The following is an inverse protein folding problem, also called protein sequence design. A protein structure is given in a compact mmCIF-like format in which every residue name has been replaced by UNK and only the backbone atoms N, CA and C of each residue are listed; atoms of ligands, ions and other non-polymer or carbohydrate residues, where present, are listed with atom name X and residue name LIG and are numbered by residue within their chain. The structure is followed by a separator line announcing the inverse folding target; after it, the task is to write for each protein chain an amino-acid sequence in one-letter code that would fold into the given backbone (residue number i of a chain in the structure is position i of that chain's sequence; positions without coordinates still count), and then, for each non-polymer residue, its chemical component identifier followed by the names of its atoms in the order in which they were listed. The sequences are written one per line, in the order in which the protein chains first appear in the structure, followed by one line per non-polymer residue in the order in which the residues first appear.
data_IF_285083070403
#
_entry.id   IF_285083070403
#
_cell.length_a   1.000
_cell.length_b   1.000
_cell.length_c   1.000
_cell.angle_alpha   90.00
_cell.angle_beta   90.00
_cell.angle_gamma   90.00
#
_symmetry.space_group_name_H-M   'P 1'
#
loop_
_entity.id
_entity.type
_entity.pdbx_description
1 polymer ?
#
# COMPACT_ATOMS: atom_id res chain seq x y z
N UNK A 1 -13.37 -25.89 -14.78
CA UNK A 1 -12.42 -24.76 -15.51
C UNK A 1 -12.84 -23.60 -14.88
N UNK A 2 -11.94 -22.90 -14.39
CA UNK A 2 -11.28 -22.22 -13.82
C UNK A 2 -11.35 -21.19 -14.70
N UNK A 3 -12.31 -20.21 -15.68
CA UNK A 3 -12.31 -19.16 -16.24
C UNK A 3 -11.80 -18.44 -15.46
N UNK A 4 -10.38 -17.64 -16.11
CA UNK A 4 -9.62 -16.62 -15.39
C UNK A 4 -10.63 -15.59 -16.04
N UNK A 5 -11.15 -14.72 -14.64
CA UNK A 5 -11.79 -13.68 -14.68
C UNK A 5 -10.62 -12.68 -15.36
N UNK A 6 -11.31 -11.49 -16.23
CA UNK A 6 -10.34 -10.16 -17.01
C UNK A 6 -11.18 -9.55 -16.69
N UNK A 7 -9.79 -8.14 -16.34
CA UNK A 7 -10.57 -6.73 -15.92
C UNK A 7 -11.33 -6.32 -17.33
N UNK A 8 -12.57 -5.85 -17.03
CA UNK A 8 -13.40 -5.47 -18.47
C UNK A 8 -14.20 -4.39 -17.28
N UNK A 9 -14.85 -3.89 -18.57
CA UNK A 9 -16.02 -2.35 -17.90
C UNK A 9 -17.40 -3.00 -17.14
N UNK A 10 -17.56 -4.32 -17.92
CA UNK A 10 -18.99 -5.35 -17.49
C UNK A 10 -18.55 -6.11 -16.12
N UNK A 11 -17.45 -6.10 -15.99
CA UNK A 11 -16.75 -6.77 -14.01
C UNK A 11 -17.92 -6.29 -13.50
N UNK A 12 -18.40 -7.55 -12.82
CA UNK A 12 -19.24 -7.48 -11.13
C UNK A 12 -18.40 -6.92 -10.64
N UNK A 13 -19.13 -6.45 -9.22
CA UNK A 13 -18.06 -5.82 -8.14
C UNK A 13 -17.51 -7.25 -7.46
N UNK A 14 -18.22 -8.32 -7.01
CA UNK A 14 -17.88 -9.12 -6.80
C UNK A 14 -16.93 -10.17 -7.57
N UNK A 15 -16.78 -10.18 -8.97
CA UNK A 15 -15.18 -10.28 -9.89
C UNK A 15 -14.30 -9.78 -9.44
N UNK A 16 -14.61 -7.98 -9.64
CA UNK A 16 -13.42 -8.02 -8.97
C UNK A 16 -12.74 -7.64 -7.92
N UNK A 17 -13.87 -7.74 -6.59
CA UNK A 17 -13.37 -8.07 -5.31
C UNK A 17 -12.22 -9.79 -4.78
N UNK A 18 -12.83 -10.62 -5.89
CA UNK A 18 -12.71 -11.42 -5.93
C UNK A 18 -11.21 -11.89 -6.48
N UNK A 19 -11.37 -11.17 -7.76
CA UNK A 19 -9.90 -11.45 -8.59
C UNK A 19 -8.46 -11.24 -7.85
N UNK A 20 -6.98 -11.56 -8.31
CA UNK A 20 -6.22 -10.67 -7.90
C UNK A 20 -5.78 -10.50 -9.03
N UNK A 21 -5.31 -8.88 -8.87
CA UNK A 21 -5.07 -7.82 -9.99
C UNK A 21 -3.58 -7.46 -9.35
N UNK A 22 -2.99 -7.57 -10.33
CA UNK A 22 -1.57 -6.83 -10.25
C UNK A 22 -1.55 -5.26 -10.48
N UNK A 23 -0.47 -4.22 -9.78
CA UNK A 23 -0.55 -2.45 -9.80
C UNK A 23 -0.38 -2.65 -11.62
N UNK A 24 0.09 -3.18 -12.43
CA UNK A 24 0.27 -2.98 -13.40
C UNK A 24 -1.44 -3.01 -14.40
N UNK A 25 -1.64 -4.16 -13.62
CA UNK A 25 -3.39 -4.56 -14.77
C UNK A 25 -4.09 -3.57 -14.29
N UNK A 26 -4.38 -2.86 -12.82
CA UNK A 26 -5.15 -1.83 -12.08
C UNK A 26 -4.57 -0.80 -13.03
N UNK A 27 -3.60 -0.64 -12.83
CA UNK A 27 -3.12 0.69 -13.82
C UNK A 27 -3.48 0.78 -15.03
N UNK A 28 -3.48 -0.07 -16.02
CA UNK A 28 -3.96 -0.37 -17.31
C UNK A 28 -5.30 -0.30 -17.81
N UNK A 29 -6.55 -1.24 -16.66
CA UNK A 29 -7.61 -0.68 -16.64
C UNK A 29 -8.14 0.37 -16.45
N UNK A 30 -7.45 1.28 -15.11
CA UNK A 30 -7.98 2.30 -14.67
C UNK A 30 -7.71 3.63 -15.79
N UNK A 31 -6.69 3.39 -16.69
CA UNK A 31 -6.40 4.10 -18.00
C UNK A 31 -7.44 3.75 -19.29
N UNK A 32 -7.74 2.72 -19.42
CA UNK A 32 -9.14 2.36 -20.30
C UNK A 32 -10.35 3.21 -19.90
N UNK A 33 -10.24 2.89 -18.29
CA UNK A 33 -11.64 3.55 -17.62
C UNK A 33 -11.40 5.32 -18.11
N UNK A 34 -10.60 5.88 -18.08
CA UNK A 34 -10.44 7.31 -18.44
C UNK A 34 -10.56 7.92 -16.93
N UNK A 35 -9.42 7.33 -16.16
CA UNK A 35 -9.38 7.58 -15.05
C UNK A 35 -8.22 8.48 -14.91
N UNK A 36 -7.61 9.90 -14.76
CA UNK A 36 -7.38 10.55 -15.11
C UNK A 36 -6.13 10.26 -13.64
N UNK A 37 -4.53 10.36 -14.95
CA UNK A 37 -3.11 10.57 -14.07
C UNK A 37 -3.07 8.92 -13.28
N UNK A 38 -3.69 7.94 -14.08
CA UNK A 38 -3.59 6.64 -13.22
C UNK A 38 -2.25 5.79 -13.29
N UNK A 39 -1.57 6.26 -14.22
CA UNK A 39 0.25 5.80 -13.72
C UNK A 39 0.57 6.18 -12.66
N UNK A 40 0.31 7.20 -11.96
CA UNK A 40 0.89 8.20 -10.77
C UNK A 40 0.24 7.73 -9.19
N UNK A 41 -0.90 7.23 -9.43
CA UNK A 41 -2.07 6.58 -8.14
C UNK A 41 -1.39 5.19 -8.17
N UNK A 42 -2.10 5.13 -6.64
CA UNK A 42 -1.27 3.56 -6.40
C UNK A 42 -2.60 2.91 -6.42
N UNK A 43 -2.13 1.43 -6.22
CA UNK A 43 -3.09 0.71 -6.41
C UNK A 43 -4.33 0.47 -5.59
N UNK A 44 -3.91 1.02 -4.23
CA UNK A 44 -5.03 0.61 -3.50
C UNK A 44 -6.16 2.01 -3.71
N UNK A 45 -5.93 3.27 -4.28
CA UNK A 45 -6.38 4.51 -4.63
C UNK A 45 -7.47 3.73 -5.97
N UNK A 46 -6.53 3.66 -7.24
CA UNK A 46 -7.29 2.90 -7.96
C UNK A 46 -7.97 1.99 -8.17
N UNK A 47 -7.70 0.86 -7.03
CA UNK A 47 -8.80 -0.10 -6.39
C UNK A 47 -10.15 0.75 -6.03
N UNK A 48 -10.20 1.60 -5.36
CA UNK A 48 -11.42 2.57 -5.28
C UNK A 48 -12.04 3.35 -5.91
N UNK A 49 -11.27 3.86 -6.75
CA UNK A 49 -11.59 4.62 -7.86
C UNK A 49 -12.48 3.69 -9.04
N UNK A 50 -11.93 2.42 -9.10
CA UNK A 50 -12.65 1.36 -9.79
C UNK A 50 -13.96 0.86 -9.36
N UNK A 51 -13.82 0.32 -8.35
CA UNK A 51 -14.93 0.01 -7.66
C UNK A 51 -16.15 0.89 -7.24
N UNK A 52 -15.74 2.81 -7.58
CA UNK A 52 -17.01 3.52 -7.52
C UNK A 52 -17.10 3.60 -8.85
N UNK A 53 -16.67 3.41 -10.01
CA UNK A 53 -16.97 3.16 -11.32
C UNK A 53 -17.77 2.07 -11.49
N UNK A 54 -17.49 0.77 -11.12
CA UNK A 54 -18.51 -0.35 -11.29
C UNK A 54 -19.83 0.04 -10.71
N UNK A 55 -19.78 0.09 -9.52
CA UNK A 55 -21.08 0.23 -8.45
C UNK A 55 -22.05 1.53 -9.37
N UNK A 56 -21.52 2.93 -10.05
CA UNK A 56 -22.27 4.03 -10.38
C UNK A 56 -22.00 4.41 -11.59
N UNK A 57 -21.23 3.83 -12.30
CA UNK A 57 -20.76 4.21 -13.66
C UNK A 57 -20.11 5.43 -13.51
N UNK A 58 -19.40 6.04 -12.85
CA UNK A 58 -19.17 7.29 -12.85
C UNK A 58 -17.28 7.81 -13.02
N UNK A 59 -17.11 8.34 -13.49
CA UNK A 59 -15.65 8.23 -13.70
C UNK A 59 -15.11 9.43 -12.10
N UNK A 60 -14.31 9.30 -11.01
CA UNK A 60 -14.63 9.83 -9.97
C UNK A 60 -12.73 10.62 -10.31
N UNK A 61 -12.02 11.74 -9.69
CA UNK A 61 -10.84 11.96 -9.19
C UNK A 61 -10.56 11.49 -8.29
N UNK A 62 -8.86 11.26 -8.08
CA UNK A 62 -8.36 11.16 -7.13
C UNK A 62 -8.46 12.07 -5.89
N UNK A 63 -8.60 12.38 -4.65
CA UNK A 63 -8.13 13.58 -3.97
C UNK A 63 -6.68 13.58 -3.42
N UNK A 64 -5.87 13.24 -4.23
CA UNK A 64 -4.41 13.58 -4.00
C UNK A 64 -4.47 15.12 -5.21
N UNK A 65 -3.67 15.79 -5.20
CA UNK A 65 -3.50 16.76 -5.67
C UNK A 65 -2.51 17.07 -5.98
N UNK A 66 -0.79 16.71 -5.20
CA UNK A 66 0.32 16.98 -5.61
C UNK A 66 0.68 15.74 -6.96
N UNK A 67 0.80 15.15 -7.53
CA UNK A 67 1.27 13.66 -8.27
C UNK A 67 2.32 14.62 -9.23
N UNK A 68 2.89 15.26 -9.02
CA UNK A 68 3.88 15.67 -9.76
C UNK A 68 5.26 16.69 -9.50
N UNK A 69 6.30 15.84 -8.95
CA UNK A 69 7.12 16.60 -8.14
C UNK A 69 7.13 17.58 -8.92
N UNK A 70 7.70 19.00 -8.77
CA UNK A 70 8.62 19.79 -9.68
C UNK A 70 10.05 20.37 -8.55
N UNK A 71 10.79 20.46 -9.45
CA UNK A 71 12.37 21.06 -8.80
C UNK A 71 13.27 20.30 -8.27
N UNK A 72 14.29 20.74 -8.16
CA UNK A 72 15.27 19.57 -7.11
C UNK A 72 14.78 19.04 -6.21
N UNK A 73 15.16 17.52 -6.24
CA UNK A 73 14.72 16.57 -5.45
C UNK A 73 15.65 17.14 -4.03
N UNK A 74 14.96 16.75 -2.67
CA UNK A 74 15.27 17.32 -1.32
C UNK A 74 16.20 17.01 -0.96
N UNK A 75 16.89 15.24 -1.34
CA UNK A 75 18.30 15.09 -0.16
C UNK A 75 19.27 15.28 -1.59
N UNK A 76 19.03 16.04 -2.93
CA UNK A 76 20.16 16.82 -3.60
C UNK A 76 20.40 17.77 -2.69
N UNK A 77 19.64 18.41 -2.21
CA UNK A 77 19.44 20.05 -1.54
C UNK A 77 20.58 20.37 -0.13
N UNK A 78 20.51 18.83 0.36
CA UNK A 78 20.72 18.69 2.02
C UNK A 78 19.89 18.35 3.06
N UNK A 79 19.91 17.25 3.48
CA UNK A 79 18.99 17.40 3.90
C UNK A 79 19.39 17.61 5.53
N UNK A 80 18.08 18.05 6.45
CA UNK A 80 18.37 19.13 7.38
C UNK A 80 17.09 18.66 8.03
N UNK A 81 16.93 18.88 9.68
CA UNK A 81 15.72 18.34 9.86
C UNK A 81 14.55 20.08 9.89
N UNK A 82 15.43 21.35 9.89
CA UNK A 82 14.40 22.58 9.44
C UNK A 82 14.34 22.53 7.91
N UNK A 83 14.48 21.33 6.82
CA UNK A 83 14.59 21.71 5.41
C UNK A 83 12.85 21.45 5.40
N UNK A 84 12.01 22.32 4.59
CA UNK A 84 10.40 21.95 4.40
C UNK A 84 10.71 20.66 3.20
N UNK A 85 9.77 19.96 3.41
CA UNK A 85 9.47 19.03 2.64
C UNK A 85 8.93 19.22 1.02
N UNK A 86 9.40 19.28 0.04
CA UNK A 86 8.93 20.01 -1.03
C UNK A 86 9.30 18.85 -2.24
N UNK A 87 9.90 18.07 -2.91
CA UNK A 87 10.12 17.21 -3.45
C UNK A 87 10.89 15.34 -3.08
N UNK A 88 10.32 15.12 -1.84
CA UNK A 88 10.96 14.15 -0.90
C UNK A 88 10.96 12.91 -1.93
N UNK A 89 12.02 12.08 -1.80
CA UNK A 89 12.04 11.03 -2.39
C UNK A 89 12.72 9.78 -1.39
N UNK A 90 11.55 8.71 -1.18
CA UNK A 90 12.12 7.81 -0.46
C UNK A 90 13.18 6.50 -0.74
N UNK A 91 14.45 7.42 -0.61
CA UNK A 91 15.96 6.06 -1.62
C UNK A 91 16.44 6.40 -0.14
N UNK A 92 17.04 5.56 -0.17
CA UNK A 92 18.35 5.21 0.98
C UNK A 92 18.75 6.48 1.85
N UNK A 93 19.19 7.11 1.22
CA UNK A 93 20.03 8.38 1.61
C UNK A 93 18.97 9.36 2.52
N UNK A 94 17.56 9.36 2.40
CA UNK A 94 16.49 10.09 3.13
C UNK A 94 15.90 8.81 4.04
N UNK A 95 16.16 7.52 3.89
CA UNK A 95 16.03 6.86 4.65
C UNK A 95 16.78 6.88 6.03
N UNK A 96 17.97 7.01 5.95
CA UNK A 96 19.24 6.70 6.69
C UNK A 96 19.34 7.74 7.21
N UNK A 97 18.81 9.20 6.84
CA UNK A 97 19.18 10.62 7.42
C UNK A 97 17.44 10.12 8.33
N UNK A 98 16.75 9.82 8.35
CA UNK A 98 15.44 9.68 9.26
C UNK A 98 16.13 9.26 10.53
N UNK A 99 16.35 8.10 10.30
CA UNK A 99 16.93 6.77 11.23
C UNK A 99 18.39 7.36 12.14
N UNK A 100 19.08 8.14 11.53
CA UNK A 100 20.45 8.60 12.18
C UNK A 100 19.54 9.90 13.25
N UNK A 101 18.99 10.88 12.54
CA UNK A 101 18.67 11.57 13.54
C UNK A 101 17.45 10.88 14.64
N UNK A 102 16.62 10.25 14.60
CA UNK A 102 15.83 9.64 15.42
C UNK A 102 16.40 8.66 16.48
N UNK A 103 17.65 7.93 15.91
CA UNK A 103 18.35 7.48 16.92
C UNK A 103 19.11 8.11 18.16
N UNK A 104 19.63 9.72 17.47
CA UNK A 104 20.37 10.49 17.92
C UNK A 104 19.07 11.29 19.53
N UNK A 105 17.90 10.80 19.11
CA UNK A 105 16.67 11.55 19.94
C UNK A 105 16.45 10.19 21.15
N UNK A 106 16.08 9.15 20.50
CA UNK A 106 15.78 8.06 21.34
C UNK A 106 16.77 6.66 20.61
N UNK A 107 17.91 6.57 21.05
CA UNK A 107 18.97 5.74 20.87
C UNK A 107 18.45 4.42 20.50
N UNK A 108 17.92 3.69 21.82
CA UNK A 108 17.56 2.14 21.97
C UNK A 108 16.17 2.28 20.64
N UNK A 109 15.28 3.51 20.23
CA UNK A 109 14.68 2.99 19.23
C UNK A 109 14.91 1.82 17.70
N UNK A 110 13.81 1.19 18.08
CA UNK A 110 13.53 -0.61 17.38
C UNK A 110 12.45 0.07 15.99
N UNK A 111 13.14 -0.30 15.11
CA UNK A 111 12.06 -0.17 13.96
C UNK A 111 10.90 -1.01 14.31
N UNK A 112 9.69 -0.70 13.94
CA UNK A 112 8.63 -1.81 13.89
C UNK A 112 8.22 -1.68 12.02
N UNK A 113 7.74 -3.51 12.06
CA UNK A 113 7.92 -3.31 10.48
C UNK A 113 6.46 -2.76 10.18
N UNK A 114 6.75 -2.23 8.44
CA UNK A 114 5.46 -1.46 8.26
C UNK A 114 5.30 0.28 8.75
N UNK A 115 6.51 0.70 9.57
CA UNK A 115 6.48 2.23 9.72
C UNK A 115 6.94 2.92 8.89
N UNK A 116 7.93 2.19 7.73
CA UNK A 116 8.34 3.57 6.96
C UNK A 116 6.99 3.59 5.95
N UNK A 117 5.96 2.45 5.23
CA UNK A 117 4.66 2.79 4.44
C UNK A 117 3.95 3.68 5.14
N UNK A 118 3.76 3.65 6.50
CA UNK A 118 3.03 4.51 7.03
C UNK A 118 3.52 6.31 7.06
N UNK A 119 4.42 6.09 7.59
CA UNK A 119 5.41 7.43 7.66
C UNK A 119 4.76 7.91 5.94
N UNK A 120 5.50 7.18 5.16
CA UNK A 120 5.32 7.95 3.84
C UNK A 120 3.64 8.06 3.12
N UNK A 121 2.86 7.52 3.94
CA UNK A 121 1.23 7.78 3.83
C UNK A 121 1.07 8.86 4.97
N UNK A 122 1.34 9.73 5.65
CA UNK A 122 0.83 10.25 6.93
C UNK A 122 2.01 11.74 5.99
N UNK A 123 2.56 11.68 5.57
CA UNK A 123 3.54 12.79 4.73
C UNK A 123 2.93 12.81 3.75
N UNK A 124 2.04 12.22 2.93
CA UNK A 124 0.95 12.63 1.63
C UNK A 124 -0.01 13.21 2.36
N UNK A 125 -0.65 13.00 3.54
CA UNK A 125 -1.78 13.26 3.94
C UNK A 125 -1.52 14.85 4.54
N UNK A 126 -0.74 14.61 4.93
CA UNK A 126 -0.19 16.25 5.85
C UNK A 126 0.09 16.98 4.35
N UNK A 127 1.03 16.59 3.23
CA UNK A 127 0.91 17.56 2.35
C UNK A 127 -0.51 17.78 1.34
N UNK A 128 -1.23 16.66 1.44
CA UNK A 128 -2.68 16.89 0.84
C UNK A 128 -3.84 17.79 1.38
N UNK A 129 -3.57 17.98 2.44
CA UNK A 129 -4.23 18.62 3.80
C UNK A 129 -4.04 19.99 3.44
N UNK A 130 -3.18 20.55 3.33
CA UNK A 130 -2.08 21.81 3.01
C UNK A 130 -1.26 22.14 3.85
N UNK A 131 -0.92 21.48 4.58
CA UNK A 131 0.17 21.51 5.55
C UNK A 131 1.82 21.32 5.48
N UNK A 132 2.57 22.78 5.68
CA UNK A 132 3.92 22.92 5.76
C UNK A 132 4.69 21.88 6.89
N UNK A 133 5.14 20.62 6.81
CA UNK A 133 5.74 19.70 6.92
C UNK A 133 7.31 20.32 6.75
N UNK A 134 7.99 19.41 7.81
CA UNK A 134 9.65 19.48 7.34
C UNK A 134 10.39 17.98 8.16
N UNK A 135 11.60 17.70 7.36
CA UNK A 135 12.59 16.61 7.83
C UNK A 135 11.96 16.50 9.38
N UNK A 136 12.02 17.38 10.73
CA UNK A 136 12.05 17.24 11.86
C UNK A 136 10.25 16.98 11.74
N UNK A 137 9.49 17.31 11.90
CA UNK A 137 8.55 16.77 11.52
C UNK A 137 8.27 15.33 11.33
N UNK A 138 9.02 14.78 10.16
CA UNK A 138 9.02 13.32 9.84
C UNK A 138 9.75 12.65 10.75
N UNK A 139 10.58 12.86 11.38
CA UNK A 139 11.74 11.87 12.67
C UNK A 139 10.78 12.21 13.69
N UNK A 140 10.13 13.02 13.91
CA UNK A 140 9.19 13.38 15.01
C UNK A 140 8.05 11.98 14.89
N UNK A 141 7.68 12.07 13.84
CA UNK A 141 6.55 11.20 13.78
C UNK A 141 6.94 9.37 13.43
N UNK A 142 8.04 9.28 12.37
CA UNK A 142 8.83 8.36 12.68
C UNK A 142 9.35 7.58 14.35
N UNK A 143 9.38 8.18 14.83
CA UNK A 143 9.88 8.23 16.58
C UNK A 143 8.19 7.33 17.19
N UNK A 144 7.33 8.37 17.01
CA UNK A 144 6.17 8.12 17.45
C UNK A 144 5.46 6.64 16.94
N UNK A 145 5.94 6.86 16.02
CA UNK A 145 4.80 5.39 15.20
C UNK A 145 5.83 3.87 15.22
N UNK A 146 7.40 4.00 15.55
CA UNK A 146 7.73 2.89 16.47
C UNK A 146 7.81 3.01 18.08
N UNK A 147 7.49 3.96 18.70
CA UNK A 147 7.00 3.80 20.41
C UNK A 147 5.92 3.20 20.50
N UNK A 148 4.58 3.35 19.50
CA UNK A 148 3.27 3.32 19.89
C UNK A 148 3.30 1.20 19.85
N UNK A 149 3.01 1.06 21.00
CA UNK A 149 2.32 -0.58 21.58
C UNK A 149 1.39 -0.75 20.46
N UNK A 150 0.74 0.11 20.03
CA UNK A 150 -0.52 -0.75 19.21
C UNK A 150 0.08 -1.49 17.72
N UNK A 151 -0.63 -2.69 17.19
CA UNK A 151 -0.43 -3.24 16.26
C UNK A 151 -0.98 -1.97 15.63
N UNK A 152 -0.28 -1.45 14.05
CA UNK A 152 -0.41 -1.86 12.62
C UNK A 152 -1.97 -2.40 12.25
N UNK A 153 -2.68 -1.21 11.63
CA UNK A 153 -3.85 -2.43 11.35
C UNK A 153 -3.55 -2.34 9.66
N UNK A 154 -4.43 -3.99 9.45
CA UNK A 154 -4.19 -4.58 8.47
C UNK A 154 -4.03 -4.11 6.72
N UNK A 155 -3.69 -3.73 5.76
CA UNK A 155 -3.93 -2.93 4.40
C UNK A 155 -4.17 -4.24 4.06
N UNK A 156 -6.18 -4.19 3.69
CA UNK A 156 -6.48 -5.42 2.69
C UNK A 156 -5.93 -5.48 1.64
N UNK A 157 -5.13 -4.59 0.78
CA UNK A 157 -5.03 -4.88 -0.66
C UNK A 157 -4.21 -5.32 -0.61
N UNK A 158 -3.47 -5.69 0.67
CA UNK A 158 -2.30 -6.49 0.39
C UNK A 158 -2.16 -7.93 0.78
N UNK A 159 -3.15 -8.44 -0.34
CA UNK A 159 -3.79 -9.63 0.16
C UNK A 159 -2.77 -10.84 0.02
N UNK A 160 -1.62 -11.11 -0.50
CA UNK A 160 -0.92 -12.29 -0.82
C UNK A 160 -0.05 -12.07 0.63
N UNK A 161 0.50 -10.84 0.94
CA UNK A 161 1.08 -10.82 2.57
C UNK A 161 0.13 -11.20 3.18
N UNK A 162 -0.78 -10.37 3.63
CA UNK A 162 -2.26 -11.30 4.67
C UNK A 162 -2.86 -12.32 4.43
N UNK A 163 -2.85 -13.24 3.45
CA UNK A 163 -3.04 -15.08 3.26
C UNK A 163 -1.71 -15.16 4.01
N UNK A 164 -0.28 -15.35 3.62
CA UNK A 164 0.77 -16.20 4.30
C UNK A 164 0.88 -16.06 5.57
N UNK A 165 0.54 -14.66 5.89
CA UNK A 165 0.80 -13.97 7.41
C UNK A 165 -0.70 -15.06 8.52
N UNK A 166 -1.59 -15.14 7.91
CA UNK A 166 -2.52 -16.01 8.34
C UNK A 166 -2.30 -17.60 8.15
N UNK A 167 -1.92 -17.85 6.90
CA UNK A 167 -1.72 -19.37 7.05
C UNK A 167 -0.65 -19.70 7.94
N UNK A 168 0.43 -19.13 7.80
CA UNK A 168 1.77 -19.67 8.87
C UNK A 168 0.94 -19.69 10.37
N UNK A 169 0.16 -18.25 10.76
CA UNK A 169 -0.12 -18.61 12.00
C UNK A 169 -0.97 -19.64 12.24
N UNK A 170 -1.83 -20.46 11.60
CA UNK A 170 -2.95 -21.35 11.74
C UNK A 170 -2.46 -22.90 11.21
N UNK A 171 -1.60 -22.87 10.35
CA UNK A 171 -1.11 -24.22 9.83
C UNK A 171 0.12 -24.48 10.82
N UNK A 172 0.32 -25.26 11.59
CA UNK A 172 1.29 -25.99 12.19
C UNK A 172 2.24 -26.26 11.65
N UNK A 173 3.37 -26.34 11.68
CA UNK A 173 4.22 -27.03 10.97
C UNK A 173 4.63 -26.61 9.32
N UNK A 174 3.87 -25.96 8.69
CA UNK A 174 3.70 -25.57 7.77
C UNK A 174 5.22 -24.51 7.21
N UNK A 175 5.54 -24.45 5.77
CA UNK A 175 6.30 -23.72 5.25
C UNK A 175 6.21 -22.55 4.54
N UNK A 176 7.09 -21.46 5.01
CA UNK A 176 6.40 -20.69 3.60
C UNK A 176 6.13 -21.19 2.06
N UNK A 177 7.15 -22.69 1.95
CA UNK A 177 6.85 -22.46 0.35
C UNK A 177 5.18 -23.70 0.38
N UNK A 178 4.66 -24.06 1.50
CA UNK A 178 2.88 -24.52 1.29
C UNK A 178 2.19 -23.39 1.39
N UNK A 179 2.79 -22.83 2.08
CA UNK A 179 1.60 -21.36 1.97
C UNK A 179 1.62 -20.49 0.59
N UNK A 180 2.69 -20.30 -0.37
CA UNK A 180 2.76 -20.26 -1.33
C UNK A 180 2.20 -21.21 -2.88
N UNK A 181 2.48 -22.49 -2.12
CA UNK A 181 1.39 -23.15 -2.90
C UNK A 181 -0.07 -23.21 -2.99
N UNK A 182 -0.29 -23.08 -1.86
CA UNK A 182 -1.92 -23.26 -1.29
C UNK A 182 -2.74 -21.14 -1.57
N UNK A 183 -1.28 -20.53 -1.66
CA UNK A 183 -1.66 -19.38 -2.43
C UNK A 183 -1.87 -19.11 -4.19
N UNK A 184 -0.96 -19.72 -4.43
CA UNK A 184 -1.28 -19.94 -6.27
C UNK A 184 -2.61 -20.75 -6.26
N UNK A 185 -3.16 -21.30 -5.76
CA UNK A 185 -4.43 -22.46 -5.55
C UNK A 185 -5.21 -21.29 -5.57
N UNK A 186 -5.74 -20.86 -4.26
CA UNK A 186 -6.48 -19.79 -4.23
C UNK A 186 -6.65 -18.52 -5.33
N UNK A 187 -5.47 -17.92 -5.90
CA UNK A 187 -5.53 -16.87 -6.68
C UNK A 187 -6.17 -16.97 -7.77
N UNK A 188 -6.47 -18.30 -8.29
CA UNK A 188 -7.41 -18.49 -9.53
C UNK A 188 -9.04 -18.84 -9.23
N UNK A 189 -9.11 -19.22 -8.00
CA UNK A 189 -10.35 -19.28 -7.58
C UNK A 189 -11.03 -18.01 -7.74
N UNK A 190 -12.79 -17.90 -8.10
CA UNK A 190 -13.31 -17.14 -8.09
C UNK A 190 -14.44 -16.60 -5.96
N UNK A 191 -13.28 -16.66 -5.60
CA UNK A 191 -13.54 -16.62 -4.23
C UNK A 191 -12.78 -15.12 -3.08
N UNK A 192 -12.98 -14.82 -2.21
CA UNK A 192 -11.98 -13.85 -1.46
C UNK A 192 -10.59 -14.53 -1.24
N UNK A 193 -9.64 -13.91 -0.94
CA UNK A 193 -8.81 -13.99 -1.52
C UNK A 193 -7.67 -13.86 0.58
N UNK A 194 -8.60 -14.68 0.95
CA UNK A 194 -8.09 -15.05 2.35
C UNK A 194 -7.46 -15.84 2.99
N UNK A 195 -7.07 -16.39 4.21
CA UNK A 195 -7.25 -17.84 4.72
C UNK A 195 -8.54 -18.41 5.06
N UNK A 196 -9.26 -17.69 5.21
CA UNK A 196 -10.71 -18.14 5.77
C UNK A 196 -11.35 -19.19 5.00
N UNK A 197 -11.40 -18.41 3.63
CA UNK A 197 -12.37 -18.83 2.29
C UNK A 197 -11.15 -20.01 1.71
N UNK A 198 -10.54 -20.14 2.15
CA UNK A 198 -9.04 -20.80 1.45
C UNK A 198 -9.20 -22.32 2.04
N UNK A 199 -8.98 -21.96 3.95
CA UNK A 199 -9.71 -23.39 4.94
C UNK A 199 -11.15 -23.68 4.56
N UNK A 200 -11.79 -22.97 3.74
CA UNK A 200 -13.19 -23.64 3.57
C UNK A 200 -13.25 -24.94 2.42
N UNK A 201 -12.98 -23.76 1.37
CA UNK A 201 -12.88 -24.96 0.03
C UNK A 201 -11.50 -26.26 0.33
N UNK A 202 -10.92 -26.54 1.30
CA UNK A 202 -10.27 -27.26 1.33
C UNK A 202 -10.46 -28.31 2.61
N UNK A 203 -11.65 -27.68 2.96
CA UNK A 203 -12.21 -28.90 4.02
C UNK A 203 -13.68 -29.22 3.30
N UNK A 204 -14.19 -28.81 2.07
CA UNK A 204 -14.96 -29.20 1.28
C UNK A 204 -14.76 -30.52 0.36
#
# INVERSE_FOLDING_TARGET
MTKKIKLTKDITEQEFDNGYWYADEIKAFAKELGIAHSSKLRKDELEKLIKTFIRTGKIESAPRKNLIPKGIKDYKVGLALSLPIHNYTSNKETKHFIEQQALKIKPTLKEKSGTRYRLNRWREEQITDGKKITYGDLVNEYIRMNESTEAFQKIPQVRYINFLAAYLAHEKDATRDDAIKAWKQLKELDVPKDYASWKRIKND
#
